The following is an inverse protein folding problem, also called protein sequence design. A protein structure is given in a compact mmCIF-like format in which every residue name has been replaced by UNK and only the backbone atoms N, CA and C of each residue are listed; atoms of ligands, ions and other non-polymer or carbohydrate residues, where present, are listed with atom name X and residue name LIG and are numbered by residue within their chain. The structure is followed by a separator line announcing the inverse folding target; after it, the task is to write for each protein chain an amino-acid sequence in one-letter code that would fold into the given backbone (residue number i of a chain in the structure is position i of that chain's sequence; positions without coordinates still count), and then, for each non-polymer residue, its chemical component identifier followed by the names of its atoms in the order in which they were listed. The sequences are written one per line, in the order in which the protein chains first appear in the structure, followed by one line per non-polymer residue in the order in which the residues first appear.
data_IF_807566491311
#
_entry.id   IF_807566491311
#
_cell.length_a   1.000
_cell.length_b   1.000
_cell.length_c   1.000
_cell.angle_alpha   90.00
_cell.angle_beta   90.00
_cell.angle_gamma   90.00
#
_symmetry.space_group_name_H-M   'P 1'
#
loop_
_entity.id
_entity.type
_entity.pdbx_description
1 polymer ?
#
# COMPACT_ATOMS: atom_id res chain seq x y z
N UNK A 1 10.57 0.15 -12.36
CA UNK A 1 11.22 0.17 -10.73
C UNK A 1 10.78 -1.25 -10.62
N UNK A 2 10.13 -1.99 -10.26
CA UNK A 2 9.81 -4.12 -10.11
C UNK A 2 11.41 -4.49 -10.55
N UNK A 3 11.81 -4.31 -12.11
CA UNK A 3 12.85 -4.68 -12.53
C UNK A 3 14.19 -4.52 -11.81
N UNK A 4 14.34 -3.11 -11.71
CA UNK A 4 15.83 -2.38 -10.76
C UNK A 4 15.70 -2.84 -9.42
N UNK A 5 14.47 -3.00 -8.44
CA UNK A 5 14.59 -3.75 -7.53
C UNK A 5 15.05 -4.90 -7.73
N UNK A 6 14.35 -6.02 -8.24
CA UNK A 6 14.44 -7.10 -8.82
C UNK A 6 16.31 -7.69 -8.83
N UNK A 7 16.25 -6.62 -9.77
CA UNK A 7 18.26 -6.58 -9.73
C UNK A 7 19.24 -6.31 -8.59
N UNK A 8 18.88 -5.27 -8.32
CA UNK A 8 19.28 -4.67 -6.87
C UNK A 8 19.42 -6.12 -5.44
N UNK A 9 18.34 -6.65 -5.45
CA UNK A 9 17.79 -7.89 -4.39
C UNK A 9 19.24 -8.94 -4.70
N UNK A 10 18.85 -9.08 -5.93
CA UNK A 10 19.95 -9.88 -6.63
C UNK A 10 21.55 -9.62 -6.26
N UNK A 11 21.61 -8.44 -6.95
CA UNK A 11 23.31 -7.99 -6.80
C UNK A 11 23.87 -7.86 -5.38
N UNK A 12 23.34 -7.99 -4.20
CA UNK A 12 23.43 -7.54 -2.78
C UNK A 12 22.77 -8.59 -2.03
N UNK A 13 22.62 -9.68 -2.62
CA UNK A 13 22.61 -11.13 -1.84
C UNK A 13 21.25 -11.14 -0.69
N UNK A 14 20.45 -10.20 -1.02
CA UNK A 14 19.08 -9.78 -0.23
C UNK A 14 18.00 -11.58 0.22
N UNK A 15 17.78 -11.89 0.66
CA UNK A 15 16.87 -13.17 1.21
C UNK A 15 15.70 -12.57 0.70
N UNK A 16 14.93 -13.21 0.37
CA UNK A 16 13.34 -12.43 -0.22
C UNK A 16 12.12 -13.92 -0.17
N UNK A 17 11.12 -13.47 0.94
CA UNK A 17 10.39 -14.45 1.22
C UNK A 17 8.80 -13.78 0.33
N UNK A 18 8.84 -14.53 -0.57
CA UNK A 18 7.33 -13.68 -1.45
C UNK A 18 5.90 -14.52 -0.60
N UNK A 19 5.09 -14.07 -1.07
CA UNK A 19 3.64 -15.02 -0.34
C UNK A 19 3.70 -15.46 0.92
N UNK A 20 4.71 -14.63 2.29
CA UNK A 20 5.06 -14.73 3.13
C UNK A 20 4.43 -13.55 4.33
N UNK A 21 3.36 -13.60 4.82
CA UNK A 21 2.80 -12.44 5.84
C UNK A 21 3.01 -12.83 6.68
N UNK A 22 4.08 -11.75 8.04
CA UNK A 22 4.11 -12.05 9.32
C UNK A 22 2.85 -11.44 10.14
N UNK A 23 3.12 -12.50 10.92
CA UNK A 23 1.67 -12.49 11.47
C UNK A 23 1.81 -12.24 13.16
N UNK A 24 2.67 -12.70 13.62
CA UNK A 24 3.15 -11.80 15.04
C UNK A 24 4.96 -11.72 14.96
N UNK A 25 4.91 -11.37 15.88
CA UNK A 25 6.34 -10.31 16.05
C UNK A 25 6.71 -9.73 18.06
N UNK A 26 7.35 -10.71 18.68
CA UNK A 26 7.98 -10.21 19.97
C UNK A 26 9.39 -9.53 19.86
N UNK A 27 9.57 -9.08 21.07
CA UNK A 27 10.88 -9.00 21.37
C UNK A 27 11.33 -9.51 23.10
N UNK A 28 12.54 -9.85 22.87
CA UNK A 28 13.00 -11.05 24.12
C UNK A 28 15.01 -10.66 24.19
N UNK A 29 15.13 -10.00 25.51
CA UNK A 29 16.12 -9.28 25.68
C UNK A 29 16.38 -8.41 24.32
N UNK A 30 17.12 -8.65 23.50
CA UNK A 30 17.53 -7.93 22.38
C UNK A 30 17.66 -8.42 20.99
N UNK A 31 17.00 -9.70 20.69
CA UNK A 31 16.27 -10.11 19.73
C UNK A 31 14.47 -9.94 19.60
N UNK A 32 14.26 -9.32 18.56
CA UNK A 32 12.89 -9.72 17.67
C UNK A 32 12.62 -11.46 17.10
N UNK A 33 11.06 -12.27 17.71
CA UNK A 33 11.34 -13.26 16.98
C UNK A 33 10.11 -12.80 16.07
N UNK A 34 10.46 -12.94 14.63
CA UNK A 34 9.21 -12.55 13.68
C UNK A 34 8.65 -14.21 13.50
N UNK A 35 7.29 -14.21 13.18
CA UNK A 35 6.68 -15.41 12.65
C UNK A 35 5.96 -15.41 11.95
N UNK A 36 5.83 -16.53 11.09
CA UNK A 36 5.11 -16.14 9.44
C UNK A 36 3.79 -16.69 9.40
N UNK A 37 2.92 -16.83 8.29
CA UNK A 37 1.51 -17.25 8.45
C UNK A 37 1.93 -18.89 7.80
N UNK A 38 3.15 -19.67 7.75
CA UNK A 38 3.70 -20.46 7.27
C UNK A 38 3.97 -21.55 8.82
N UNK A 39 4.21 -20.48 9.81
CA UNK A 39 5.24 -21.03 11.45
C UNK A 39 6.44 -20.64 11.50
N UNK A 40 7.11 -20.26 10.44
CA UNK A 40 8.40 -19.99 10.80
C UNK A 40 9.00 -18.75 11.59
N UNK A 41 10.24 -18.95 12.28
CA UNK A 41 10.01 -17.99 13.14
C UNK A 41 11.33 -17.51 12.91
N UNK A 42 12.12 -16.68 12.99
CA UNK A 42 13.45 -15.55 12.40
C UNK A 42 13.29 -14.68 13.30
N UNK A 43 14.94 -14.78 13.86
CA UNK A 43 15.72 -14.02 14.76
C UNK A 43 15.75 -13.04 13.86
N UNK A 44 15.74 -11.66 14.58
CA UNK A 44 16.67 -10.07 14.27
C UNK A 44 16.50 -9.40 14.96
N UNK A 45 17.80 -9.31 15.16
CA UNK A 45 18.20 -7.57 15.78
C UNK A 45 17.93 -6.38 15.60
N UNK A 46 17.39 -5.98 14.44
CA UNK A 46 16.86 -4.89 13.88
C UNK A 46 15.58 -5.22 12.77
N UNK A 47 14.89 -4.80 12.87
CA UNK A 47 13.30 -4.91 12.33
C UNK A 47 12.70 -3.39 11.52
N UNK A 48 12.92 -3.39 10.28
CA UNK A 48 11.96 -2.14 9.72
C UNK A 48 10.70 -3.22 9.24
N UNK A 49 9.70 -2.15 10.03
CA UNK A 49 8.45 -2.15 9.22
C UNK A 49 7.78 -1.48 8.78
N UNK A 50 8.39 -1.74 7.42
CA UNK A 50 7.34 -1.25 6.32
C UNK A 50 5.79 -1.60 5.18
N UNK A 51 5.38 -2.16 5.81
CA UNK A 51 4.00 -3.26 5.84
C UNK A 51 2.95 -2.36 5.31
N UNK A 52 3.31 -0.75 5.29
CA UNK A 52 1.86 0.18 5.30
C UNK A 52 0.33 -0.11 5.86
N UNK A 53 -0.38 -0.72 5.32
CA UNK A 53 -1.72 -0.41 6.09
C UNK A 53 -1.75 -1.56 7.40
N UNK A 54 -0.77 -2.68 7.14
CA UNK A 54 -0.56 -3.22 8.29
C UNK A 54 0.46 -2.80 9.39
N UNK A 55 1.23 -1.42 9.12
CA UNK A 55 1.82 -1.23 10.15
C UNK A 55 2.09 -0.73 11.75
N UNK A 56 0.74 -0.90 11.71
CA UNK A 56 -0.39 -0.27 13.56
C UNK A 56 -0.19 -1.65 14.05
N UNK A 57 -0.61 -2.84 13.58
CA UNK A 57 -1.04 -4.08 13.61
C UNK A 57 0.16 -4.63 14.47
N UNK A 58 1.04 -4.54 13.98
CA UNK A 58 2.44 -4.85 14.06
C UNK A 58 3.51 -4.51 15.39
N UNK A 59 3.47 -2.97 15.16
CA UNK A 59 3.66 -2.26 15.84
C UNK A 59 3.09 -2.72 17.32
N UNK A 60 1.76 -2.25 17.64
CA UNK A 60 1.02 -2.64 19.03
C UNK A 60 1.45 -3.97 19.46
N UNK A 61 1.78 -5.18 18.79
CA UNK A 61 2.57 -5.95 19.39
C UNK A 61 3.24 -6.43 20.09
N UNK A 62 4.34 -4.92 19.87
CA UNK A 62 5.47 -5.02 20.64
C UNK A 62 5.09 -4.05 21.83
N UNK A 63 3.66 -3.45 22.13
CA UNK A 63 3.65 -3.01 23.52
C UNK A 63 3.60 -1.50 23.26
N UNK A 64 4.12 -1.20 21.96
CA UNK A 64 3.94 0.62 21.55
C UNK A 64 2.82 1.00 21.08
N UNK A 65 2.77 2.39 21.80
CA UNK A 65 1.82 2.99 21.43
C UNK A 65 1.50 3.76 20.35
N UNK A 66 0.63 3.52 19.03
CA UNK A 66 0.18 3.76 18.12
C UNK A 66 -0.74 4.44 17.92
N UNK A 67 -0.37 5.76 17.15
CA UNK A 67 -1.38 6.48 16.50
C UNK A 67 -2.69 6.16 16.16
N UNK A 68 -3.77 6.48 16.42
CA UNK A 68 -4.99 6.56 14.95
C UNK A 68 -4.64 6.72 13.48
N UNK A 69 -4.80 6.21 12.57
CA UNK A 69 -4.62 6.07 11.16
C UNK A 69 -6.18 6.23 10.51
N UNK A 70 -6.16 6.77 9.71
CA UNK A 70 -8.00 6.63 8.17
C UNK A 70 -7.23 5.68 7.29
N UNK A 71 -7.95 3.87 7.69
CA UNK A 71 -7.69 3.02 6.85
C UNK A 71 -8.96 3.33 5.71
N UNK A 72 -8.34 3.48 4.38
CA UNK A 72 -9.42 3.30 3.31
C UNK A 72 -9.75 2.10 2.99
N UNK A 73 -10.27 1.20 1.79
CA UNK A 73 -10.20 0.27 0.88
C UNK A 73 -10.20 0.93 -0.09
N UNK A 74 -9.86 0.46 -0.82
CA UNK A 74 -9.44 1.40 -2.55
C UNK A 74 -10.16 -0.26 -3.41
N UNK A 75 -10.61 0.32 -4.60
CA UNK A 75 -10.89 -0.11 -5.42
C UNK A 75 -10.53 0.52 -6.89
N UNK A 76 -9.59 -0.47 -7.40
CA UNK A 76 -9.37 0.21 -8.79
C UNK A 76 -10.04 -0.49 -10.29
N UNK A 77 -10.74 -0.67 -11.00
CA UNK A 77 -11.16 -1.58 -12.19
C UNK A 77 -10.23 -1.57 -13.23
N UNK A 78 -10.08 -2.64 -13.54
CA UNK A 78 -8.62 -3.01 -14.38
C UNK A 78 -9.80 -3.13 -15.67
N UNK A 79 -9.44 -2.25 -16.87
CA UNK A 79 -9.96 -2.53 -17.94
C UNK A 79 -9.52 -2.46 -18.98
N UNK A 80 -10.40 -2.99 -20.50
CA UNK A 80 -9.70 -3.12 -21.27
C UNK A 80 -10.26 -1.88 -21.92
N UNK A 81 -9.70 -1.45 -23.01
CA UNK A 81 -10.03 -0.06 -23.32
C UNK A 81 -9.32 0.23 -24.98
N UNK A 82 -9.70 0.49 -26.10
CA UNK A 82 -9.02 0.14 -27.22
C UNK A 82 -8.04 1.70 -27.35
N UNK A 83 -7.66 2.04 -26.86
CA UNK A 83 -6.76 3.78 -27.45
C UNK A 83 -4.87 3.09 -27.25
N UNK A 84 -4.43 3.90 -27.69
CA UNK A 84 -3.23 4.07 -27.21
C UNK A 84 -2.59 4.02 -25.67
N UNK A 85 -1.26 3.72 -25.29
CA UNK A 85 -0.67 3.28 -24.20
C UNK A 85 -0.68 4.88 -23.28
N UNK A 86 -1.33 5.47 -23.37
CA UNK A 86 -1.08 6.67 -22.22
C UNK A 86 -2.04 7.08 -20.96
N UNK A 87 -1.30 7.74 -20.50
CA UNK A 87 -1.65 8.16 -19.10
C UNK A 87 -2.34 9.02 -19.10
N UNK A 88 -3.85 9.29 -18.48
CA UNK A 88 -4.57 10.42 -18.60
C UNK A 88 -4.86 10.82 -17.13
N UNK A 89 -4.73 12.12 -16.99
CA UNK A 89 -5.07 11.93 -15.37
C UNK A 89 -5.97 13.98 -15.47
N UNK A 90 -7.26 13.93 -14.97
CA UNK A 90 -8.30 14.85 -15.01
C UNK A 90 -7.38 15.75 -13.46
N UNK A 91 -7.12 16.68 -13.05
CA UNK A 91 -6.67 17.43 -11.71
C UNK A 91 -7.72 18.07 -11.29
N UNK A 92 -8.92 18.58 -11.99
CA UNK A 92 -9.70 19.23 -11.34
C UNK A 92 -11.30 19.44 -11.82
N UNK A 93 -11.89 19.38 -10.92
CA UNK A 93 -13.30 18.73 -10.56
C UNK A 93 -13.07 17.56 -9.92
N UNK A 94 -14.60 16.30 -10.07
CA UNK A 94 -14.04 15.31 -10.07
C UNK A 94 -13.18 14.22 -10.37
N UNK A 95 -11.95 14.17 -9.67
CA UNK A 95 -10.46 13.61 -9.60
C UNK A 95 -10.78 12.19 -10.95
N UNK A 96 -10.00 12.39 -11.79
CA UNK A 96 -10.16 10.74 -12.57
C UNK A 96 -9.24 10.48 -12.72
N UNK A 97 -8.52 9.11 -13.17
CA UNK A 97 -7.20 9.18 -13.92
C UNK A 97 -7.11 7.21 -14.57
N UNK A 98 -6.66 7.35 -15.36
CA UNK A 98 -6.87 6.03 -16.61
C UNK A 98 -5.36 6.23 -16.77
N UNK A 99 -4.36 5.04 -16.04
CA UNK A 99 -3.11 4.40 -16.45
C UNK A 99 -3.15 3.31 -16.60
N UNK A 100 -1.93 3.26 -17.97
CA UNK A 100 -1.51 1.33 -18.26
C UNK A 100 -1.34 0.72 -17.56
N UNK A 101 -1.66 -0.41 -17.48
CA UNK A 101 -1.53 -1.44 -16.35
C UNK A 101 -0.02 -2.24 -16.82
N UNK A 102 0.62 -1.68 -16.14
CA UNK A 102 2.08 -2.56 -16.45
C UNK A 102 2.27 -2.50 -18.04
N UNK A 103 3.10 -3.46 -18.47
CA UNK A 103 3.06 -4.16 -19.67
C UNK A 103 2.06 -4.37 -20.57
N UNK A 104 0.41 -4.99 -19.73
CA UNK A 104 -0.56 -5.74 -20.37
C UNK A 104 -1.64 -4.73 -21.30
N UNK A 105 -2.22 -5.00 -21.87
CA UNK A 105 -3.31 -3.91 -23.25
C UNK A 105 -4.51 -3.16 -22.16
N UNK A 106 -4.11 -3.63 -20.73
CA UNK A 106 -5.00 -2.70 -19.98
C UNK A 106 -5.25 -1.90 -19.14
N UNK A 107 -6.03 -1.15 -19.00
CA UNK A 107 -5.80 0.04 -17.97
C UNK A 107 -6.20 0.03 -16.65
N UNK A 108 -5.72 0.88 -15.81
CA UNK A 108 -6.49 0.98 -14.32
C UNK A 108 -7.07 2.47 -14.63
N UNK A 109 -8.71 2.26 -14.04
CA UNK A 109 -9.46 3.03 -13.82
C UNK A 109 -9.62 3.73 -12.70
N UNK A 110 -8.97 5.13 -11.86
CA UNK A 110 -9.26 5.35 -10.91
C UNK A 110 -10.27 6.80 -10.80
N UNK A 111 -11.34 6.92 -9.49
CA UNK A 111 -11.95 7.75 -9.45
C UNK A 111 -11.84 8.30 -8.20
N UNK A 112 -11.75 9.47 -7.67
CA UNK A 112 -11.39 9.66 -6.17
C UNK A 112 -12.36 9.56 -5.12
N UNK A 113 -13.74 10.09 -5.37
CA UNK A 113 -14.93 9.93 -4.78
C UNK A 113 -15.42 8.18 -4.70
N UNK A 114 -15.50 7.53 -6.51
CA UNK A 114 -15.75 6.16 -6.66
C UNK A 114 -14.77 4.99 -6.04
N UNK A 115 -13.31 5.36 -5.69
CA UNK A 115 -12.20 4.21 -5.55
C UNK A 115 -12.35 4.21 -4.26
N UNK A 116 -12.47 4.90 -3.23
CA UNK A 116 -12.57 4.32 -1.92
C UNK A 116 -14.24 4.44 -1.71
N UNK A 117 -14.27 2.86 -1.48
CA UNK A 117 -15.63 1.84 -1.15
C UNK A 117 -16.02 1.93 0.48
N UNK A 118 -15.45 2.29 1.38
CA UNK A 118 -14.95 2.08 2.44
C UNK A 118 -13.74 2.86 3.19
N UNK A 119 -14.04 3.47 4.79
CA UNK A 119 -13.49 3.91 4.79
C UNK A 119 -13.24 4.27 6.59
N UNK A 120 -12.11 3.95 7.36
CA UNK A 120 -12.75 3.78 8.89
C UNK A 120 -11.43 4.44 9.67
N UNK A 121 -11.43 5.49 11.01
CA UNK A 121 -10.33 5.65 11.78
C UNK A 121 -10.21 4.64 12.85
N UNK A 122 -9.23 4.04 12.92
CA UNK A 122 -8.73 3.47 14.05
C UNK A 122 -7.29 3.00 14.11
N UNK A 123 -7.61 2.88 15.42
CA UNK A 123 -5.26 2.24 15.68
C UNK A 123 -5.31 1.23 14.71
N UNK A 124 -5.55 0.24 14.64
CA UNK A 124 -5.23 -1.20 13.54
C UNK A 124 -6.20 -1.46 12.18
N UNK A 125 -5.49 -1.74 11.61
CA UNK A 125 -6.26 -2.11 10.32
C UNK A 125 -6.87 -3.43 10.29
N UNK A 126 -8.69 -3.04 10.03
CA UNK A 126 -9.54 -4.55 9.99
C UNK A 126 -8.49 -5.83 9.05
N UNK A 127 -8.51 -7.03 9.60
CA UNK A 127 -7.74 -7.91 8.76
C UNK A 127 -8.30 -8.53 7.61
N UNK A 128 -9.87 -8.63 8.05
CA UNK A 128 -10.72 -8.64 6.87
C UNK A 128 -10.48 -8.59 5.36
N UNK A 129 -10.23 -6.72 5.72
CA UNK A 129 -9.76 -6.35 4.39
C UNK A 129 -8.33 -6.68 3.73
N UNK A 130 -7.56 -7.44 4.12
CA UNK A 130 -5.77 -8.02 4.01
C UNK A 130 -6.78 -9.58 3.32
N UNK A 131 -8.53 -9.90 3.13
CA UNK A 131 -8.57 -11.05 2.03
C UNK A 131 -9.52 -10.48 1.08
N UNK A 132 -9.40 -11.19 0.06
CA UNK A 132 -10.50 -11.04 -1.03
C UNK A 132 -11.78 -11.29 -0.59
N UNK A 133 -11.85 -12.31 -0.03
CA UNK A 133 -13.20 -13.12 0.43
C UNK A 133 -13.63 -12.46 1.53
N UNK A 134 -13.35 -11.82 2.24
CA UNK A 134 -13.63 -11.03 3.01
C UNK A 134 -13.45 -9.72 2.76
N UNK A 135 -13.69 -8.92 1.91
CA UNK A 135 -13.01 -7.55 1.82
C UNK A 135 -14.56 -6.87 1.31
N UNK A 136 -13.97 -5.47 1.88
CA UNK A 136 -15.55 -5.01 1.02
C UNK A 136 -16.14 -4.79 -0.03
N UNK A 137 -15.14 -5.15 -1.27
CA UNK A 137 -15.38 -5.77 -2.43
C UNK A 137 -16.41 -6.64 -2.71
N UNK A 138 -15.98 -7.92 -1.61
CA UNK A 138 -16.82 -9.02 -1.72
C UNK A 138 -18.33 -8.62 -1.57
N UNK A 139 -18.29 -7.94 -0.60
CA UNK A 139 -20.23 -7.72 -0.19
C UNK A 139 -20.78 -6.79 -1.58
N UNK A 140 -20.15 -6.27 -2.50
CA UNK A 140 -20.39 -5.42 -3.59
C UNK A 140 -20.57 -6.31 -4.57
N UNK A 141 -21.96 -6.09 -5.15
CA UNK A 141 -22.44 -6.01 -7.02
C UNK A 141 -21.27 -5.44 -7.60
N UNK A 142 -20.57 -6.17 -8.43
CA UNK A 142 -19.14 -5.61 -8.66
C UNK A 142 -19.84 -4.66 -10.40
N UNK A 143 -20.83 -5.56 -10.71
CA UNK A 143 -21.06 -4.99 -12.26
C UNK A 143 -21.72 -3.69 -11.91
N UNK A 144 -22.46 -3.47 -11.24
CA UNK A 144 -23.14 -2.29 -10.62
C UNK A 144 -22.36 -1.16 -10.58
N UNK A 145 -21.25 -1.51 -9.14
CA UNK A 145 -19.92 -0.68 -8.63
C UNK A 145 -19.43 -0.23 -10.24
N UNK A 146 -19.11 -1.00 -11.02
CA UNK A 146 -18.24 -0.91 -12.68
C UNK A 146 -19.13 0.62 -13.56
N UNK A 147 -20.80 -0.46 -13.48
CA UNK A 147 -21.36 0.78 -14.15
C UNK A 147 -21.46 2.40 -13.81
N UNK A 148 -21.38 2.46 -12.50
CA UNK A 148 -21.62 3.40 -11.97
C UNK A 148 -20.43 3.72 -11.83
N UNK A 149 -19.13 3.96 -11.83
CA UNK A 149 -17.97 4.52 -12.02
C UNK A 149 -17.99 4.77 -13.85
N UNK A 150 -18.55 3.89 -14.71
CA UNK A 150 -18.13 4.05 -16.17
C UNK A 150 -19.26 5.58 -16.34
N UNK A 151 -20.57 5.48 -15.46
CA UNK A 151 -21.19 6.30 -16.20
C UNK A 151 -20.67 7.76 -15.59
N UNK A 152 -19.81 7.91 -14.31
CA UNK A 152 -20.11 9.00 -14.26
C UNK A 152 -18.54 9.34 -15.08
N UNK A 153 -17.38 8.49 -15.37
CA UNK A 153 -16.18 8.87 -15.70
C UNK A 153 -16.13 9.22 -17.57
N UNK A 154 -17.04 8.83 -18.18
CA UNK A 154 -17.84 8.96 -19.88
C UNK A 154 -18.35 10.15 -19.45
N UNK A 155 -18.58 11.16 -18.85
CA UNK A 155 -19.17 12.29 -18.67
C UNK A 155 -17.62 13.13 -19.23
N UNK A 156 -16.35 12.83 -18.63
CA UNK A 156 -15.38 13.58 -19.18
C UNK A 156 -14.48 13.04 -20.25
N UNK A 157 -14.23 11.76 -19.80
CA UNK A 157 -14.09 10.89 -21.38
C UNK A 157 -14.86 9.65 -22.21
N UNK A 158 -15.73 10.10 -22.91
CA UNK A 158 -16.57 9.42 -23.40
C UNK A 158 -16.32 8.47 -24.14
N UNK A 159 -14.72 7.94 -24.64
CA UNK A 159 -14.81 6.51 -24.88
C UNK A 159 -14.50 5.30 -23.41
N UNK A 160 -14.69 5.66 -22.68
CA UNK A 160 -14.70 4.67 -21.39
C UNK A 160 -15.95 4.00 -21.51
N UNK A 161 -17.12 4.71 -22.36
CA UNK A 161 -18.41 3.65 -22.76
C UNK A 161 -18.64 2.80 -23.10
N UNK A 162 -16.98 2.29 -24.09
CA UNK A 162 -16.75 0.86 -24.70
C UNK A 162 -15.83 0.43 -23.51
N UNK A 163 -15.58 0.63 -22.60
CA UNK A 163 -14.55 -0.25 -21.67
C UNK A 163 -15.20 -1.49 -21.57
N UNK A 164 -14.04 -2.48 -21.48
CA UNK A 164 -14.74 -3.83 -20.74
C UNK A 164 -14.23 -4.06 -19.23
N UNK A 165 -14.76 -4.54 -18.34
CA UNK A 165 -14.34 -4.57 -16.78
C UNK A 165 -13.52 -5.96 -17.12
N UNK A 166 -12.56 -6.41 -16.87
CA UNK A 166 -11.22 -7.60 -16.53
C UNK A 166 -11.32 -7.84 -15.27
N UNK A 167 -10.80 -6.93 -14.33
CA UNK A 167 -10.45 -7.47 -12.96
C UNK A 167 -10.79 -5.92 -11.87
N UNK A 168 -10.43 -6.21 -10.68
CA UNK A 168 -10.28 -5.14 -9.90
C UNK A 168 -8.98 -5.28 -9.40
N UNK A 169 -8.36 -3.78 -8.88
CA UNK A 169 -7.07 -4.18 -8.03
C UNK A 169 -7.89 -3.62 -7.13
N UNK A 170 -7.77 -4.08 -5.81
CA UNK A 170 -8.00 -4.02 -4.44
C UNK A 170 -7.22 -3.92 -3.18
N UNK A 171 -7.60 -3.01 -2.10
CA UNK A 171 -6.35 -3.35 -1.15
C UNK A 171 -6.72 -1.94 -0.48
N UNK A 172 -6.58 -2.50 1.02
CA UNK A 172 -6.56 -0.98 1.87
C UNK A 172 -5.24 -0.53 2.01
N UNK A 173 -5.94 1.30 1.95
CA UNK A 173 -4.68 2.45 1.95
C UNK A 173 -4.38 2.62 3.43
N UNK A 174 -3.41 3.10 4.22
CA UNK A 174 -3.82 4.32 5.47
C UNK A 174 -3.22 5.90 4.95
N UNK A 175 -4.00 6.12 5.09
CA UNK A 175 -3.88 7.70 5.51
C UNK A 175 -3.79 8.77 6.86
N UNK A 176 -3.04 9.99 7.41
CA UNK A 176 -3.70 10.75 8.30
C UNK A 176 -5.02 11.22 8.22
N UNK A 177 -5.45 10.62 9.77
CA UNK A 177 -7.12 11.43 10.12
C UNK A 177 -7.19 12.51 10.01
N UNK A 178 -8.27 12.91 9.39
CA UNK A 178 -8.45 14.35 9.70
C UNK A 178 -7.83 15.27 8.56
N UNK A 179 -7.43 14.86 7.51
CA UNK A 179 -6.38 16.01 6.86
C UNK A 179 -6.87 15.85 5.33
N UNK A 180 -8.07 15.73 5.07
CA UNK A 180 -9.15 15.42 3.78
C UNK A 180 -8.58 17.30 3.14
N UNK A 181 -8.70 18.06 3.95
CA UNK A 181 -8.19 19.31 3.24
C UNK A 181 -7.03 19.65 2.84
N UNK A 182 -6.08 19.06 3.45
CA UNK A 182 -4.75 19.59 2.77
C UNK A 182 -4.15 18.61 1.94
N UNK A 183 -4.89 17.00 1.23
CA UNK A 183 -4.10 15.90 0.72
C UNK A 183 -2.50 15.68 1.25
N UNK A 184 -2.58 16.41 2.54
CA UNK A 184 -0.80 15.86 2.82
C UNK A 184 -0.87 14.57 3.05
N UNK A 185 0.30 14.10 2.57
CA UNK A 185 0.51 12.47 2.22
C UNK A 185 2.15 12.74 3.08
N UNK A 186 2.79 12.76 3.85
CA UNK A 186 4.04 12.69 4.47
C UNK A 186 4.33 11.69 4.46
N UNK A 187 5.64 10.88 4.48
CA UNK A 187 6.06 10.02 5.09
C UNK A 187 6.73 9.83 6.47
N UNK A 188 6.62 8.90 7.20
CA UNK A 188 6.91 9.40 8.77
C UNK A 188 7.89 8.04 9.12
N UNK A 189 8.93 8.52 9.31
CA UNK A 189 9.65 7.11 10.46
C UNK A 189 9.72 7.29 11.91
N UNK A 190 9.36 6.17 12.54
CA UNK A 190 9.72 6.10 13.93
C UNK A 190 10.61 5.23 14.20
N UNK A 191 11.26 5.72 14.93
CA UNK A 191 12.34 4.81 15.64
C UNK A 191 12.13 4.39 17.18
N UNK A 192 12.05 3.14 17.60
CA UNK A 192 11.85 2.69 18.56
C UNK A 192 13.25 1.87 18.76
N UNK A 193 14.51 2.24 19.19
CA UNK A 193 15.76 1.65 18.65
C UNK A 193 15.63 0.77 18.03
N UNK A 194 15.55 -0.62 17.82
CA UNK A 194 16.39 -1.98 17.05
C UNK A 194 14.64 -1.85 16.36
N UNK A 195 13.55 -1.50 16.43
CA UNK A 195 12.31 -0.96 15.74
C UNK A 195 12.39 -0.24 15.05
N UNK A 196 12.21 -0.37 13.50
CA UNK A 196 12.03 1.03 12.86
C UNK A 196 10.59 0.96 12.05
N UNK A 197 9.28 1.99 11.93
CA UNK A 197 8.15 1.97 11.38
C UNK A 197 8.00 2.95 10.56
N UNK A 198 8.19 2.15 9.28
CA UNK A 198 7.35 3.23 8.20
C UNK A 198 6.20 3.74 8.02
N UNK A 199 5.52 5.20 8.35
CA UNK A 199 4.04 5.18 7.70
C UNK A 199 4.75 5.85 6.09
N UNK A 200 4.28 5.06 5.18
CA UNK A 200 4.39 5.77 3.89
C UNK A 200 3.13 6.21 3.42
N UNK A 201 3.89 7.86 3.09
CA UNK A 201 2.59 8.96 2.13
C UNK A 201 2.70 8.93 0.94
N UNK A 202 3.75 8.67 -0.01
CA UNK A 202 3.74 8.36 -1.67
C UNK A 202 5.30 7.41 -2.08
N UNK A 203 4.58 6.87 -3.33
CA UNK A 203 5.74 5.43 -3.35
C UNK A 203 7.38 6.52 -3.94
N UNK A 204 7.16 7.80 -4.44
CA UNK A 204 8.24 8.75 -4.41
C UNK A 204 8.96 8.80 -3.44
N UNK A 205 8.68 9.04 -2.38
CA UNK A 205 9.73 8.86 -1.18
C UNK A 205 10.07 8.11 -0.42
N UNK A 206 10.05 6.26 -0.90
CA UNK A 206 10.64 5.33 -0.94
C UNK A 206 12.28 5.28 -0.85
N UNK A 207 12.98 6.37 -1.76
CA UNK A 207 14.38 6.00 -1.63
C UNK A 207 14.85 7.14 -0.56
N UNK A 208 13.67 8.48 -0.35
CA UNK A 208 14.74 9.33 0.57
C UNK A 208 14.78 8.71 1.78
N UNK A 209 13.31 7.76 2.18
CA UNK A 209 13.19 7.20 3.84
C UNK A 209 14.36 6.29 3.61
N UNK A 210 14.39 5.19 2.59
CA UNK A 210 15.28 4.17 2.50
C UNK A 210 16.68 4.84 3.14
N UNK A 211 17.12 6.32 2.64
CA UNK A 211 18.48 6.60 2.66
C UNK A 211 18.49 6.89 4.26
N UNK A 212 17.11 7.68 4.56
CA UNK A 212 17.62 8.13 5.75
C UNK A 212 17.17 6.96 6.93
N UNK A 213 17.27 5.67 6.82
CA UNK A 213 16.93 4.46 7.42
C UNK A 213 18.31 3.81 7.21
N UNK A 214 18.86 4.15 6.12
CA UNK A 214 20.93 3.37 6.00
C UNK A 214 21.58 4.39 7.00
N UNK A 215 21.54 5.32 6.68
CA UNK A 215 21.97 6.51 7.74
C UNK A 215 21.82 6.20 9.09
N UNK A 216 20.66 6.24 9.65
CA UNK A 216 20.32 5.72 10.56
C UNK A 216 21.17 4.09 11.56
N UNK A 217 21.22 3.28 10.66
CA UNK A 217 21.52 2.34 11.14
C UNK A 217 23.30 2.33 11.05
N UNK A 218 24.22 3.07 10.17
CA UNK A 218 25.69 3.18 9.78
C UNK A 218 25.98 4.09 11.02
N UNK A 219 25.07 5.05 11.68
CA UNK A 219 25.45 5.67 12.73
C UNK A 219 25.36 4.89 13.98
N UNK A 220 24.44 3.99 14.19
CA UNK A 220 24.34 3.35 15.25
C UNK A 220 25.32 1.90 15.49
N UNK A 221 25.27 1.68 14.40
CA UNK A 221 26.45 0.31 13.82
C UNK A 221 27.62 0.64 14.16
N UNK A 222 27.66 2.04 14.05
CA UNK A 222 29.54 2.46 13.35
C UNK A 222 30.02 1.65 12.14
N UNK A 223 29.17 1.40 11.20
CA UNK A 223 29.45 0.50 9.73
C UNK A 223 30.08 1.96 8.78
N UNK A 224 31.22 2.14 8.75
CA UNK A 224 32.08 2.82 7.81
C UNK A 224 31.97 2.37 6.54
N UNK A 225 31.17 3.20 5.94
CA UNK A 225 31.35 2.89 4.31
C UNK A 225 32.58 2.55 3.44
#
# INVERSE_FOLDING_TARGET
LREIVKENISINSIDISLGTRVVDITKKDSLFRVKTNFGDEIDANVVVNATYGAGNYLTEQLGIVVPERQYEYTVVPIIQLDIDKIGVTIMDGPFLTILPYGKSDYFLLYHVDLSVIDAEVRTTLDLDWLSKKTSPLSKLNKKEYFNKMINQCKKLIPILEDSKLIDFLEGPRMVLPRKDDTDARPSLITDNDDYIEVFSGKIDHSIWVADEIGEHFKSKFKITS
#
